data_IF_880906119141
#
_entry.id   IF_880906119141
#
_cell.length_a   1.000
_cell.length_b   1.000
_cell.length_c   1.000
_cell.angle_alpha   90.00
_cell.angle_beta   90.00
_cell.angle_gamma   90.00
#
_symmetry.space_group_name_H-M   'P 1'
#
loop_
_entity.id
_entity.type
_entity.pdbx_description
1 polymer ?
#
# COMPACT_ATOMS: atom_id res chain seq x y z
N UNK A 1 -8.02 -27.47 -17.57
CA UNK A 1 -7.79 -26.72 -16.58
C UNK A 1 -6.84 -26.88 -15.36
N UNK A 2 -5.68 -26.17 -15.41
CA UNK A 2 -4.76 -26.25 -14.64
C UNK A 2 -5.16 -25.11 -13.63
N UNK A 3 -5.39 -25.24 -12.43
CA UNK A 3 -5.99 -24.74 -10.77
C UNK A 3 -3.84 -24.89 -10.68
N UNK A 4 -3.39 -23.27 -10.71
CA UNK A 4 -2.09 -22.95 -10.35
C UNK A 4 -2.32 -22.72 -8.62
N UNK A 5 -0.98 -23.20 -8.01
CA UNK A 5 -1.76 -22.80 -6.63
C UNK A 5 -1.30 -21.82 -6.17
N UNK A 6 -1.89 -21.42 -5.41
CA UNK A 6 -1.95 -19.67 -4.92
C UNK A 6 -0.69 -19.70 -4.27
N UNK A 7 -0.11 -18.92 -4.16
CA UNK A 7 0.88 -18.38 -3.65
C UNK A 7 1.03 -18.52 -1.88
N UNK A 8 1.42 -19.23 -1.31
CA UNK A 8 1.27 -19.45 0.30
C UNK A 8 2.21 -19.09 0.97
N UNK A 9 1.78 -18.10 1.85
CA UNK A 9 2.84 -17.04 2.32
C UNK A 9 1.70 -15.39 3.56
N UNK A 10 2.86 -15.09 3.84
CA UNK A 10 1.83 -13.73 4.35
C UNK A 10 1.90 -12.82 3.73
N UNK A 11 2.54 -12.84 2.34
CA UNK A 11 2.62 -12.02 1.26
C UNK A 11 1.53 -12.11 0.32
N UNK A 12 0.70 -13.50 0.46
CA UNK A 12 -0.41 -13.93 -0.88
C UNK A 12 -0.99 -12.75 -0.79
N UNK A 13 -1.23 -12.36 -2.45
CA UNK A 13 -2.53 -11.73 -2.76
C UNK A 13 -3.91 -11.87 -2.24
N UNK A 14 -4.75 -11.41 -2.25
CA UNK A 14 -6.15 -11.26 -2.37
C UNK A 14 -6.97 -10.31 -3.55
N UNK A 15 -8.25 -10.93 -3.36
CA UNK A 15 -8.74 -10.20 -3.93
C UNK A 15 -10.07 -9.17 -3.19
N UNK A 16 -9.56 -7.77 -4.14
CA UNK A 16 -10.38 -6.70 -3.34
C UNK A 16 -11.96 -6.88 -3.55
N UNK A 17 -12.46 -7.32 -3.11
CA UNK A 17 -14.04 -7.42 -3.05
C UNK A 17 -14.55 -7.86 -4.42
N UNK A 18 -15.53 -7.44 -5.19
CA UNK A 18 -15.98 -7.75 -6.91
C UNK A 18 -15.04 -7.13 -8.01
N UNK A 19 -14.35 -6.26 -7.40
CA UNK A 19 -13.27 -5.43 -8.68
C UNK A 19 -12.49 -6.47 -9.49
N UNK A 20 -12.49 -7.79 -9.16
CA UNK A 20 -11.40 -8.46 -10.06
C UNK A 20 -9.90 -8.34 -9.94
N UNK A 21 -9.33 -6.98 -8.79
CA UNK A 21 -8.40 -6.61 -8.64
C UNK A 21 -7.88 -7.42 -7.27
N UNK A 22 -6.07 -7.82 -7.54
CA UNK A 22 -5.88 -8.75 -6.73
C UNK A 22 -4.47 -7.89 -5.71
N UNK A 23 -4.96 -7.62 -4.73
CA UNK A 23 -3.98 -6.89 -3.73
C UNK A 23 -3.00 -7.49 -2.47
N UNK A 24 -2.19 -6.94 -2.15
CA UNK A 24 -1.19 -7.16 -0.55
C UNK A 24 -2.31 -7.23 0.02
N UNK A 25 -1.94 -8.40 1.02
CA UNK A 25 -2.91 -8.37 2.36
C UNK A 25 -2.84 -6.99 3.08
N UNK A 26 -1.66 -5.81 3.02
CA UNK A 26 -1.47 -4.76 3.59
C UNK A 26 -1.74 -4.02 2.48
N UNK A 27 -2.58 -3.07 3.03
CA UNK A 27 -2.68 -1.47 2.83
C UNK A 27 -1.92 -0.58 3.29
N UNK A 28 -0.78 0.63 2.58
CA UNK A 28 -0.53 1.47 3.21
C UNK A 28 -1.39 2.92 3.10
N UNK A 29 -1.55 3.29 4.18
CA UNK A 29 -2.32 4.49 4.34
C UNK A 29 -1.67 5.55 3.93
N UNK A 30 -1.70 6.26 3.36
CA UNK A 30 -1.34 8.02 2.97
C UNK A 30 -1.09 8.95 3.07
N UNK A 31 -2.60 9.55 4.22
CA UNK A 31 -2.82 10.66 4.66
C UNK A 31 -1.89 11.19 5.52
N UNK A 32 -1.07 10.99 6.43
CA UNK A 32 0.01 11.92 6.86
C UNK A 32 1.10 12.38 5.67
N UNK A 33 0.79 11.81 4.67
CA UNK A 33 1.84 12.41 3.55
C UNK A 33 1.26 13.66 3.05
N UNK A 34 0.50 14.18 3.50
CA UNK A 34 0.06 15.42 2.61
C UNK A 34 0.25 16.66 3.80
N UNK A 35 1.25 16.34 4.27
CA UNK A 35 1.54 17.63 5.64
C UNK A 35 0.08 18.32 6.47
N UNK A 36 0.16 17.18 6.95
CA UNK A 36 -1.40 18.01 8.10
C UNK A 36 -1.30 18.12 9.04
N UNK A 37 0.14 18.75 9.97
CA UNK A 37 0.33 19.02 11.23
C UNK A 37 -1.13 19.21 12.11
N UNK A 38 -2.16 20.15 11.86
CA UNK A 38 -3.01 20.35 12.47
C UNK A 38 -4.23 18.99 13.18
N UNK A 39 -3.77 17.63 11.60
CA UNK A 39 -4.87 17.12 11.95
C UNK A 39 -3.76 15.50 12.43
N UNK A 40 -2.51 15.80 12.28
CA UNK A 40 -1.78 14.60 12.74
C UNK A 40 -0.69 14.97 14.19
N UNK A 41 -0.44 16.16 14.56
CA UNK A 41 0.01 16.52 15.68
C UNK A 41 2.19 16.50 14.90
N UNK A 42 2.24 15.82 13.83
CA UNK A 42 4.01 15.97 13.30
C UNK A 42 3.32 16.75 11.64
N UNK A 43 4.81 17.21 11.37
CA UNK A 43 4.72 17.70 9.56
C UNK A 43 5.57 16.69 9.08
N UNK A 44 5.18 15.97 7.50
CA UNK A 44 5.86 15.51 6.92
C UNK A 44 6.54 16.53 6.22
N UNK A 45 7.54 16.39 5.57
CA UNK A 45 8.30 17.25 4.78
C UNK A 45 8.16 16.51 3.14
N UNK A 46 8.04 17.31 2.05
CA UNK A 46 7.52 16.55 0.51
C UNK A 46 8.82 15.61 0.44
N UNK A 47 9.68 15.95 0.28
CA UNK A 47 10.93 14.95 -0.09
C UNK A 47 10.71 14.00 1.21
N UNK A 48 10.57 13.93 2.18
CA UNK A 48 10.23 12.62 3.35
C UNK A 48 8.86 11.90 2.84
N UNK A 49 8.14 12.85 1.99
CA UNK A 49 6.66 11.90 1.66
C UNK A 49 6.80 11.36 0.07
N UNK A 50 7.85 11.94 -0.73
CA UNK A 50 7.96 11.18 -2.15
C UNK A 50 8.76 10.18 -1.61
N UNK A 51 9.94 9.87 -0.76
CA UNK A 51 10.76 8.89 -0.43
C UNK A 51 9.99 7.66 0.01
N UNK A 52 9.39 8.05 1.30
CA UNK A 52 8.46 7.04 1.72
C UNK A 52 7.17 6.41 0.38
N UNK A 53 7.01 7.22 -0.42
CA UNK A 53 5.65 6.83 -2.00
C UNK A 53 6.80 5.36 -2.62
N UNK A 54 7.90 6.26 -2.68
CA UNK A 54 9.09 5.73 -3.84
C UNK A 54 9.60 4.22 -3.00
N UNK A 55 9.57 3.71 -1.87
CA UNK A 55 9.95 2.77 -0.96
C UNK A 55 8.98 2.22 -1.06
N UNK A 56 7.76 2.51 -0.77
CA UNK A 56 6.22 1.65 -0.93
C UNK A 56 6.64 0.80 -2.54
N UNK A 57 6.54 1.63 -3.48
CA UNK A 57 6.47 1.35 -4.56
C UNK A 57 7.81 0.44 -5.27
N UNK A 58 8.58 0.22 -4.92
CA UNK A 58 10.03 -0.36 -4.86
C UNK A 58 10.12 -1.62 -4.13
N UNK A 59 8.93 -1.70 -2.59
CA UNK A 59 8.54 -2.69 -2.05
C UNK A 59 7.27 -4.18 -2.05
N UNK A 60 7.17 -4.86 -1.92
CA UNK A 60 6.79 -5.61 -2.18
C UNK A 60 4.77 -5.57 -2.12
N UNK A 61 4.89 -4.04 -2.07
CA UNK A 61 3.73 -3.76 -2.02
C UNK A 61 2.67 -2.73 -3.01
N UNK A 62 1.51 -3.79 -3.05
CA UNK A 62 0.54 -2.48 -4.65
C UNK A 62 -0.74 -2.33 -3.96
N UNK A 63 -1.11 -1.70 -2.98
CA UNK A 63 -2.39 -0.98 -2.76
C UNK A 63 -2.15 -0.01 -1.84
N UNK A 64 -2.25 0.87 -1.87
CA UNK A 64 -2.27 2.08 -1.33
C UNK A 64 -3.27 2.79 -1.28
N UNK A 65 -3.90 3.76 -0.24
CA UNK A 65 -5.22 4.32 0.06
C UNK A 65 -4.11 6.48 0.16
N UNK A 66 -5.13 7.05 -0.18
CA UNK A 66 -4.87 8.32 -0.28
C UNK A 66 -5.51 9.40 -0.44
#
# INVERSE_FOLDING_TARGET
>A
MSFQAKASGPQALRPLGSTGLQVTPICIGCAPLGNMPQTFSYEVPEERAIATVRACFAGPFNFLDT
#
